data_IF_467381608465
#
_entry.id   IF_467381608465
#
_cell.length_a   1.000
_cell.length_b   1.000
_cell.length_c   1.000
_cell.angle_alpha   90.00
_cell.angle_beta   90.00
_cell.angle_gamma   90.00
#
_symmetry.space_group_name_H-M   'P 1'
#
loop_
_entity.id
_entity.type
_entity.pdbx_description
1 polymer ?
#
# COMPACT_ATOMS: atom_id res chain seq x y z
N UNK A 1 -8.73 12.53 4.36
CA UNK A 1 -8.01 11.80 4.09
C UNK A 1 -7.15 11.97 2.58
N UNK A 2 -6.05 11.40 1.96
CA UNK A 2 -5.19 11.43 0.86
C UNK A 2 -4.70 10.37 0.56
N UNK A 3 -4.29 10.08 -0.41
CA UNK A 3 -3.52 8.62 -0.92
C UNK A 3 -2.63 8.33 -1.91
N UNK A 4 -1.38 8.23 -1.52
CA UNK A 4 -0.42 8.70 -1.96
C UNK A 4 0.43 7.23 -2.70
N UNK A 5 1.14 7.59 -4.14
CA UNK A 5 1.48 5.94 -4.64
C UNK A 5 3.17 6.51 -4.38
N UNK A 6 3.99 5.47 -3.50
CA UNK A 6 5.09 6.00 -2.76
C UNK A 6 6.42 4.25 -3.55
N UNK A 7 7.31 5.00 -3.72
CA UNK A 7 8.45 4.21 -4.53
C UNK A 7 8.65 3.16 -3.55
N UNK A 8 8.66 1.88 -3.51
CA UNK A 8 9.41 0.81 -2.66
C UNK A 8 10.48 -0.33 -3.70
N UNK A 9 11.29 0.23 -4.61
CA UNK A 9 12.20 -0.37 -4.76
C UNK A 9 13.91 0.72 -4.02
N UNK A 10 15.32 -0.36 -3.85
CA UNK A 10 16.43 0.01 -3.04
C UNK A 10 16.55 1.25 -3.07
N UNK A 11 16.46 2.31 -4.10
CA UNK A 11 16.93 3.82 -3.91
C UNK A 11 16.11 4.57 -3.82
N UNK A 12 14.47 3.99 -3.76
CA UNK A 12 13.74 4.91 -2.82
C UNK A 12 13.75 4.53 -1.44
N UNK A 13 14.27 3.82 -0.86
CA UNK A 13 14.20 2.94 0.94
C UNK A 13 15.30 4.06 1.12
N UNK A 14 15.58 4.77 2.41
CA UNK A 14 14.10 4.36 3.42
C UNK A 14 13.41 5.79 2.50
N UNK A 15 12.03 5.53 2.54
CA UNK A 15 10.69 6.49 2.48
C UNK A 15 10.29 7.25 3.45
N UNK A 16 9.91 8.77 3.08
CA UNK A 16 9.43 9.82 4.26
C UNK A 16 7.92 9.49 4.15
N UNK A 17 7.48 9.63 5.25
CA UNK A 17 6.13 9.67 5.65
C UNK A 17 5.27 8.64 5.95
N UNK A 18 5.52 7.10 5.82
CA UNK A 18 4.85 6.16 5.52
C UNK A 18 4.81 5.55 7.15
N UNK A 19 5.65 6.23 8.05
CA UNK A 19 5.41 5.89 9.65
C UNK A 19 3.86 6.53 9.95
N UNK A 20 3.77 7.46 9.13
CA UNK A 20 2.42 8.29 9.53
C UNK A 20 1.22 7.99 9.00
N UNK A 21 1.07 7.07 8.07
CA UNK A 21 -0.07 6.27 7.27
C UNK A 21 -0.99 5.75 8.21
N UNK A 22 -2.07 5.57 8.05
CA UNK A 22 -3.02 4.85 8.42
C UNK A 22 -2.97 3.45 7.89
N UNK A 23 -3.44 3.45 6.51
CA UNK A 23 -2.98 2.12 5.61
C UNK A 23 -2.39 2.07 4.37
N UNK A 24 -1.33 1.16 4.61
CA UNK A 24 -0.50 0.74 3.47
C UNK A 24 -0.93 -0.32 2.78
N UNK A 25 -0.91 -0.37 1.23
CA UNK A 25 -1.09 -1.41 0.37
C UNK A 25 0.36 -1.50 0.03
N UNK A 26 0.77 -2.86 -0.44
CA UNK A 26 2.18 -2.60 -1.01
C UNK A 26 1.58 -4.01 -2.16
N UNK A 27 1.84 -3.74 -3.10
CA UNK A 27 1.30 -3.82 -4.92
C UNK A 27 2.60 -4.38 -5.35
N UNK A 28 2.50 -5.43 -6.34
CA UNK A 28 3.90 -5.94 -7.28
C UNK A 28 3.64 -4.74 -8.68
N UNK A 29 5.11 -4.02 -8.64
CA UNK A 29 5.51 -3.43 -10.00
C UNK A 29 6.16 -4.21 -10.93
N UNK A 30 7.07 -3.26 -11.71
CA UNK A 30 7.87 -3.88 -12.34
C UNK A 30 8.84 -4.84 -12.20
N UNK A 31 9.69 -6.14 -12.73
CA UNK A 31 10.79 -6.51 -12.22
C UNK A 31 11.05 -6.86 -10.65
N UNK A 32 9.73 -7.45 -10.32
CA UNK A 32 9.51 -8.01 -8.95
C UNK A 32 9.90 -6.95 -7.94
N UNK A 33 9.84 -5.98 -8.28
CA UNK A 33 9.95 -4.54 -7.27
C UNK A 33 8.53 -4.10 -6.77
N UNK A 34 7.84 -4.17 -5.63
CA UNK A 34 6.73 -3.22 -4.71
C UNK A 34 6.58 -2.13 -5.01
N UNK A 35 5.55 -1.68 -4.93
CA UNK A 35 4.98 0.26 -4.80
C UNK A 35 3.95 0.28 -3.68
N UNK A 36 4.02 1.10 -2.88
CA UNK A 36 3.00 1.60 -2.02
C UNK A 36 2.45 2.36 -2.26
N UNK A 37 0.80 2.30 -1.78
CA UNK A 37 -0.31 3.52 -2.01
C UNK A 37 -0.71 3.46 -0.24
N UNK A 38 0.12 4.61 0.22
CA UNK A 38 0.00 5.21 1.49
C UNK A 38 -1.78 6.15 1.58
N UNK A 39 -2.49 5.87 3.03
CA UNK A 39 -3.11 6.55 3.04
C UNK A 39 -3.18 7.21 3.88
N UNK A 40 -3.34 8.47 4.30
CA UNK A 40 -2.94 9.42 5.20
C UNK A 40 -4.97 10.14 5.73
N UNK A 41 -5.20 10.17 7.20
CA UNK A 41 -6.16 10.53 7.50
C UNK A 41 -6.46 10.81 8.99
N UNK A 42 -5.31 10.24 10.08
CA UNK A 42 -5.29 10.36 11.37
C UNK A 42 -4.06 11.83 11.84
N UNK A 43 -3.11 11.62 10.94
CA UNK A 43 -1.76 12.03 11.38
C UNK A 43 -1.54 12.82 10.06
N UNK A 44 -1.06 13.78 10.16
CA UNK A 44 0.04 15.19 8.98
C UNK A 44 1.14 14.42 9.08
N UNK A 45 1.47 14.20 7.55
CA UNK A 45 3.05 13.63 7.51
C UNK A 45 3.63 15.01 6.75
N UNK A 46 4.69 15.40 7.87
CA UNK A 46 5.63 16.46 6.92
C UNK A 46 6.29 16.67 5.88
N UNK A 47 6.55 15.21 5.48
CA UNK A 47 7.41 14.87 4.18
C UNK A 47 6.95 13.12 3.57
N UNK A 48 6.52 13.29 2.16
CA UNK A 48 5.92 12.02 1.70
C UNK A 48 6.58 11.54 0.35
N UNK A 49 7.39 10.44 0.19
CA UNK A 49 8.23 10.40 -1.00
C UNK A 49 9.07 9.28 -0.75
N UNK A 50 9.89 8.44 -1.76
CA UNK A 50 9.76 9.34 -2.92
C UNK A 50 8.28 8.97 -3.77
N UNK A 51 7.55 10.08 -4.63
CA UNK A 51 6.24 10.14 -4.62
C UNK A 51 6.45 9.09 -6.41
N UNK A 52 5.77 8.08 -6.60
CA UNK A 52 6.21 7.27 -8.18
C UNK A 52 5.08 6.75 -8.85
N UNK A 53 4.59 6.18 -9.81
CA UNK A 53 3.95 6.03 -10.75
C UNK A 53 3.06 4.95 -10.34
N UNK A 54 2.03 5.76 -10.57
CA UNK A 54 0.40 4.62 -10.53
C UNK A 54 0.73 3.41 -11.44
N UNK A 55 0.18 1.96 -10.21
CA UNK A 55 -0.35 0.77 -10.83
C UNK A 55 -1.65 1.07 -10.88
N UNK A 56 -2.41 -0.24 -12.00
CA UNK A 56 -3.78 -0.74 -12.34
C UNK A 56 -4.57 -0.69 -10.82
N UNK A 57 -3.99 -1.35 -9.88
CA UNK A 57 -4.21 -1.77 -8.94
C UNK A 57 -4.69 -1.01 -7.76
N UNK A 58 -3.74 0.27 -7.38
CA UNK A 58 -3.08 1.12 -7.05
C UNK A 58 -4.57 2.38 -7.28
N UNK A 59 -4.77 2.51 -8.51
CA UNK A 59 -6.25 3.00 -9.09
C UNK A 59 -7.20 2.54 -9.13
N UNK A 60 -7.46 1.25 -8.76
CA UNK A 60 -8.92 0.56 -8.45
C UNK A 60 -8.91 0.69 -7.20
N UNK A 61 -7.65 0.03 -6.08
CA UNK A 61 -7.81 0.41 -4.52
C UNK A 61 -8.00 1.81 -3.97
N UNK A 62 -7.55 2.81 -4.99
CA UNK A 62 -7.82 4.41 -4.15
C UNK A 62 -9.14 4.68 -4.80
N UNK A 63 -9.69 4.19 -5.55
CA UNK A 63 -11.19 4.81 -6.58
C UNK A 63 -12.15 4.40 -5.01
N UNK A 64 -12.10 3.61 -4.24
CA UNK A 64 -12.80 2.96 -3.58
C UNK A 64 -13.03 4.07 -2.17
N UNK A 65 -12.05 4.56 -1.95
CA UNK A 65 -11.48 5.49 -0.35
C UNK A 65 -12.58 6.91 -1.37
N UNK A 66 -12.70 7.44 -2.98
CA UNK A 66 -12.84 8.77 -3.39
C UNK A 66 -11.95 9.90 -2.50
N UNK A 67 -10.90 9.69 -2.23
CA UNK A 67 -9.70 10.07 -1.52
C UNK A 67 -9.10 11.43 -2.69
N UNK A 68 -8.21 12.38 -2.43
CA UNK A 68 -7.29 12.61 -3.62
C UNK A 68 -6.01 11.42 -3.57
N UNK A 69 -6.04 11.64 -4.70
CA UNK A 69 -4.18 10.34 -4.94
C UNK A 69 -3.73 10.92 -5.58
N UNK A 70 -2.41 11.24 -4.92
CA UNK A 70 -1.24 11.92 -5.13
C UNK A 70 -0.55 11.25 -5.93
N UNK A 71 -0.10 11.36 -7.32
CA UNK A 71 1.62 10.12 -8.05
C UNK A 71 2.29 10.94 -8.72
N UNK A 72 2.98 10.37 -9.43
CA UNK A 72 3.83 10.91 -10.49
C UNK A 72 3.87 10.25 -11.66
N UNK A 73 2.70 10.23 -12.61
CA UNK A 73 2.28 9.51 -13.88
C UNK A 73 1.88 8.19 -13.58
N UNK A 74 1.48 7.68 -14.27
CA UNK A 74 1.31 5.86 -14.09
C UNK A 74 1.59 5.14 -15.16
N UNK A 75 1.31 4.05 -15.12
CA UNK A 75 0.99 3.15 -16.39
C UNK A 75 -0.36 3.27 -17.28
N UNK A 76 0.34 2.80 -18.72
CA UNK A 76 -1.05 3.82 -19.65
C UNK A 76 -2.17 3.44 -19.52
N UNK A 77 -2.44 1.89 -18.63
CA UNK A 77 -4.04 1.39 -18.66
C UNK A 77 -4.38 2.18 -17.05
N UNK A 78 -3.54 2.01 -16.29
CA UNK A 78 -4.17 2.95 -14.63
C UNK A 78 -4.50 4.71 -15.53
N UNK A 79 -3.64 4.98 -16.13
CA UNK A 79 -4.20 6.52 -16.82
C UNK A 79 -5.18 6.56 -17.85
N UNK A 80 -5.64 5.74 -18.40
CA UNK A 80 -6.48 5.46 -18.94
C UNK A 80 -7.94 4.91 -18.01
N UNK A 81 -8.00 4.46 -17.30
CA UNK A 81 -8.85 4.73 -16.01
C UNK A 81 -8.84 5.41 -15.49
N UNK A 82 -7.63 6.15 -14.82
CA UNK A 82 -8.31 7.36 -14.30
C UNK A 82 -8.85 8.56 -15.48
N UNK A 83 -8.71 8.55 -16.88
CA UNK A 83 -9.35 9.54 -17.49
C UNK A 83 -10.84 8.77 -17.49
N UNK A 84 -10.88 7.87 -17.67
CA UNK A 84 -12.49 7.39 -17.59
C UNK A 84 -13.31 7.90 -16.28
N UNK A 85 -12.66 7.34 -15.16
CA UNK A 85 -13.33 7.10 -13.57
C UNK A 85 -13.31 8.58 -13.15
N UNK A 86 -12.27 9.88 -13.85
CA UNK A 86 -12.39 11.36 -13.32
C UNK A 86 -12.01 11.02 -12.05
N UNK A 87 -11.08 10.19 -10.96
CA UNK A 87 -10.96 10.45 -9.75
C UNK A 87 -10.36 12.09 -9.09
N UNK A 88 -10.16 12.00 -7.93
CA UNK A 88 -9.99 13.11 -7.36
C UNK A 88 -8.06 13.16 -7.71
N UNK A 89 -7.44 13.56 -8.69
CA UNK A 89 -6.30 12.75 -9.02
C UNK A 89 -5.32 14.20 -8.51
N UNK A 90 -4.42 14.16 -8.13
CA UNK A 90 -3.06 15.29 -8.01
C UNK A 90 -1.62 14.76 -8.82
N UNK A 91 -1.84 14.65 -10.04
CA UNK A 91 -0.45 13.95 -11.02
C UNK A 91 0.61 14.91 -11.11
N UNK A 92 1.63 14.79 -10.37
CA UNK A 92 2.75 15.48 -9.64
C UNK A 92 3.80 15.85 -11.32
N UNK A 93 3.12 14.89 -12.41
CA UNK A 93 3.91 15.17 -13.51
C UNK A 93 2.79 15.88 -14.30
N UNK A 94 1.76 15.82 -14.42
CA UNK A 94 0.70 16.49 -15.15
C UNK A 94 -0.50 17.31 -13.86
N UNK A 95 -0.45 18.34 -14.05
CA UNK A 95 -0.77 19.81 -13.78
C UNK A 95 -0.69 20.00 -12.31
N UNK A 96 -0.46 19.15 -11.74
CA UNK A 96 -0.53 19.30 -10.04
C UNK A 96 0.91 19.42 -9.82
N UNK A 97 1.91 19.27 -10.62
CA UNK A 97 3.45 19.51 -10.36
C UNK A 97 4.04 20.96 -9.06
N UNK A 98 3.08 22.02 -9.07
CA UNK A 98 3.19 22.95 -8.14
C UNK A 98 3.14 22.39 -6.39
N UNK A 99 2.18 21.20 -6.04
CA UNK A 99 2.23 20.59 -4.68
C UNK A 99 3.44 19.37 -4.61
N UNK A 100 4.31 19.79 -5.89
CA UNK A 100 5.46 18.29 -5.18
C UNK A 100 6.65 19.50 -5.28
N UNK A 101 7.53 18.78 -4.95
CA UNK A 101 8.96 19.06 -5.15
C UNK A 101 10.67 18.03 -5.07
N UNK A 102 11.35 18.43 -5.85
CA UNK A 102 12.18 17.19 -6.19
C UNK A 102 13.65 17.64 -4.86
N UNK A 103 13.85 16.91 -4.34
CA UNK A 103 15.12 16.63 -3.64
C UNK A 103 16.60 16.41 -4.23
N UNK A 104 17.40 16.72 -3.50
CA UNK A 104 18.32 16.93 -4.21
C UNK A 104 19.42 15.78 -3.67
N UNK A 105 19.43 15.25 -2.69
CA UNK A 105 19.98 14.02 -2.16
C UNK A 105 19.95 13.08 -2.53
N UNK A 106 18.85 12.90 -3.83
CA UNK A 106 18.32 11.68 -4.03
C UNK A 106 18.67 11.80 -5.82
N UNK A 107 18.62 10.81 -6.88
CA UNK A 107 18.07 10.78 -8.36
C UNK A 107 17.39 10.62 -8.85
N UNK A 108 16.89 11.50 -9.63
CA UNK A 108 15.57 10.79 -10.43
C UNK A 108 15.89 9.75 -11.01
N UNK A 109 14.56 8.77 -10.94
CA UNK A 109 13.14 9.26 -10.51
C UNK A 109 12.65 8.72 -9.35
N UNK A 110 13.86 8.69 -8.02
CA UNK A 110 13.07 8.46 -6.78
C UNK A 110 13.49 9.63 -5.91
N UNK A 111 13.12 11.19 -6.57
CA UNK A 111 13.41 12.16 -6.13
C UNK A 111 12.28 13.12 -6.07
N UNK A 112 11.22 12.61 -6.24
CA UNK A 112 9.99 13.63 -6.22
C UNK A 112 9.40 13.02 -4.64
N UNK A 113 9.11 14.44 -3.90
CA UNK A 113 8.20 14.36 -3.00
C UNK A 113 7.06 15.50 -2.61
N UNK A 114 6.40 15.28 -1.77
CA UNK A 114 4.98 16.10 -1.13
C UNK A 114 5.04 15.96 0.38
N UNK A 115 3.75 16.41 0.72
CA UNK A 115 3.94 16.94 2.36
C UNK A 115 2.01 16.36 2.07
N UNK A 116 1.76 16.32 3.36
CA UNK A 116 -0.26 16.59 3.52
C UNK A 116 -0.55 17.65 3.39
N UNK A 117 0.02 19.01 3.66
CA UNK A 117 0.06 20.13 3.62
C UNK A 117 -0.20 20.53 2.10
N UNK A 118 1.10 20.03 1.79
CA UNK A 118 0.93 20.60 0.24
C UNK A 118 0.04 20.02 -0.93
N UNK A 119 -0.93 18.37 -0.41
CA UNK A 119 -1.46 17.81 -1.33
C UNK A 119 -3.15 18.48 -0.60
N UNK A 120 -2.93 18.76 0.78
CA UNK A 120 -4.59 19.49 0.97
C UNK A 120 -4.81 21.21 0.14
N UNK A 121 -3.37 21.41 -0.06
CA UNK A 121 -3.39 22.82 -0.98
C UNK A 121 -3.31 22.69 -2.16
N UNK A 122 -2.93 21.12 -2.96
CA UNK A 122 -3.80 21.36 -4.32
C UNK A 122 -4.91 20.40 -4.73
N UNK A 123 -5.45 19.82 -3.43
CA UNK A 123 -7.08 19.47 -3.39
C UNK A 123 -7.92 20.54 -3.51
N UNK A 124 -7.43 21.60 -2.99
CA UNK A 124 -8.36 22.94 -2.15
C UNK A 124 -8.26 23.68 -3.64
N UNK A 125 -6.31 23.51 -4.27
CA UNK A 125 -6.65 24.52 -5.67
C UNK A 125 -7.04 24.14 -6.44
N UNK A 126 -7.27 22.41 -6.98
CA UNK A 126 -8.15 22.25 -7.69
C UNK A 126 -10.01 22.07 -7.64
N UNK A 127 -10.23 22.44 -6.69
CA UNK A 127 -11.97 22.48 -5.87
C UNK A 127 -11.96 20.89 -5.94
N UNK A 128 -11.10 19.90 -5.51
CA UNK A 128 -11.09 18.78 -5.01
C UNK A 128 -11.28 18.97 -3.73
N UNK A 129 -12.73 17.76 -3.25
CA UNK A 129 -13.01 17.55 -1.55
C UNK A 129 -12.37 16.43 -0.89
N UNK A 130 -11.54 16.96 0.30
CA UNK A 130 -11.02 15.93 1.10
C UNK A 130 -12.80 15.10 0.95
N UNK A 131 -11.92 13.78 1.29
CA UNK A 131 -12.87 13.06 1.90
C UNK A 131 -12.78 12.64 3.74
N UNK A 132 -13.62 12.03 4.10
CA UNK A 132 -13.06 11.70 5.95
C UNK A 132 -12.35 10.49 5.72
N UNK A 133 -11.66 9.96 7.02
CA UNK A 133 -11.33 8.98 6.80
C UNK A 133 -12.11 7.61 7.31
N UNK A 134 -11.72 6.43 6.25
CA UNK A 134 -12.49 5.38 6.74
C UNK A 134 -11.88 4.51 7.56
N UNK A 135 -12.58 4.23 8.35
CA UNK A 135 -12.22 3.28 9.56
C UNK A 135 -12.08 1.86 9.35
N UNK A 136 -11.17 1.20 9.46
CA UNK A 136 -11.34 -0.15 9.43
C UNK A 136 -11.83 -1.08 11.02
N UNK A 137 -12.89 -1.62 10.62
CA UNK A 137 -13.60 -2.02 11.89
C UNK A 137 -12.29 -2.32 12.79
N UNK A 138 -12.69 -1.86 14.31
CA UNK A 138 -11.97 -2.47 15.36
C UNK A 138 -12.91 -2.96 16.28
N UNK A 139 -11.82 -3.56 16.87
CA UNK A 139 -12.37 -4.75 18.13
C UNK A 139 -11.62 -5.87 18.40
N UNK A 140 -12.19 -6.29 20.00
CA UNK A 140 -11.32 -7.85 19.84
C UNK A 140 -11.36 -8.93 18.66
N UNK A 141 -10.54 -9.94 18.69
CA UNK A 141 -10.26 -10.70 18.04
C UNK A 141 -10.00 -12.06 18.93
N UNK A 142 -10.86 -12.68 19.44
CA UNK A 142 -10.47 -14.47 19.56
C UNK A 142 -9.50 -15.70 19.08
N UNK A 143 -8.90 -16.37 19.50
CA UNK A 143 -8.74 -17.29 18.34
C UNK A 143 -7.44 -17.36 17.73
N UNK A 144 -7.24 -18.00 16.66
CA UNK A 144 -6.24 -17.74 15.88
C UNK A 144 -5.32 -18.53 16.33
N UNK A 145 -4.23 -18.50 15.15
CA UNK A 145 -2.67 -19.96 15.22
C UNK A 145 -1.86 -18.51 15.72
N UNK A 146 -0.37 -19.19 16.66
CA UNK A 146 0.55 -18.18 16.45
C UNK A 146 0.94 -18.15 15.23
N UNK A 147 1.49 -16.21 15.43
CA UNK A 147 2.28 -16.14 14.52
C UNK A 147 3.04 -14.53 14.57
N UNK A 148 3.93 -14.94 15.48
CA UNK A 148 5.24 -14.15 15.58
C UNK A 148 5.75 -13.85 14.55
N UNK A 149 6.14 -14.48 13.88
CA UNK A 149 6.95 -14.20 12.65
C UNK A 149 5.99 -14.24 11.47
N UNK A 150 6.23 -13.85 10.22
CA UNK A 150 5.97 -13.65 8.85
C UNK A 150 6.81 -13.27 7.92
N UNK A 151 6.50 -14.13 6.98
CA UNK A 151 7.32 -13.55 5.59
C UNK A 151 6.45 -13.57 4.47
N UNK A 152 6.60 -13.01 3.53
CA UNK A 152 6.18 -12.26 2.49
C UNK A 152 6.94 -12.32 1.56
N UNK A 153 7.05 -13.38 0.31
CA UNK A 153 7.73 -13.35 -0.83
C UNK A 153 6.95 -13.03 -1.74
N UNK A 154 6.63 -11.39 -2.43
CA UNK A 154 6.27 -10.86 -3.41
C UNK A 154 6.33 -11.60 -4.84
N UNK A 155 7.61 -12.29 -5.13
CA UNK A 155 8.00 -12.43 -6.46
C UNK A 155 9.49 -13.37 -6.08
N UNK A 156 9.46 -15.12 -6.26
CA UNK A 156 10.74 -15.65 -6.07
C UNK A 156 10.90 -15.16 -7.51
N UNK A 157 11.72 -14.18 -8.12
CA UNK A 157 13.04 -13.64 -8.71
C UNK A 157 14.17 -13.99 -8.47
N UNK A 158 14.38 -15.32 -9.00
CA UNK A 158 15.84 -15.98 -8.52
C UNK A 158 16.91 -15.04 -7.88
N UNK A 159 17.19 -13.82 -8.61
CA UNK A 159 18.05 -12.98 -8.81
C UNK A 159 18.02 -11.68 -8.12
N UNK A 160 16.70 -11.60 -7.81
CA UNK A 160 15.91 -9.77 -6.83
C UNK A 160 14.72 -10.32 -6.46
N UNK A 161 14.61 -11.58 -4.85
CA UNK A 161 14.09 -11.19 -3.96
C UNK A 161 13.16 -10.02 -3.14
N UNK A 162 12.31 -9.68 -3.20
CA UNK A 162 11.88 -8.71 -2.33
C UNK A 162 11.05 -9.68 -0.88
N UNK A 163 11.84 -10.08 0.12
CA UNK A 163 11.47 -10.51 0.98
C UNK A 163 10.92 -9.71 2.07
N UNK A 164 9.78 -9.25 2.22
CA UNK A 164 9.32 -8.72 3.61
C UNK A 164 8.98 -9.36 4.38
N UNK A 165 9.92 -9.51 5.95
CA UNK A 165 9.73 -10.06 7.22
C UNK A 165 8.99 -9.47 8.04
N UNK A 166 8.40 -9.63 9.12
CA UNK A 166 7.63 -9.02 10.29
C UNK A 166 8.01 -10.04 11.28
N UNK A 167 8.68 -9.27 12.45
CA UNK A 167 8.58 -10.29 13.93
C UNK A 167 7.94 -9.18 14.92
N UNK A 168 6.77 -9.77 15.24
CA UNK A 168 6.18 -9.81 16.69
C UNK A 168 6.70 -9.29 17.70
N UNK A 169 6.61 -8.04 18.25
CA UNK A 169 7.56 -7.83 19.47
C UNK A 169 6.34 -7.76 21.03
N UNK A 170 5.33 -8.59 20.95
CA UNK A 170 4.21 -7.92 21.46
C UNK A 170 3.13 -6.85 21.78
N UNK A 171 3.50 -6.13 20.74
CA UNK A 171 2.60 -4.78 20.02
C UNK A 171 2.87 -4.98 18.81
N UNK A 172 3.56 -4.92 18.04
CA UNK A 172 3.72 -4.52 16.69
C UNK A 172 4.54 -5.23 16.22
N UNK A 173 4.35 -5.50 14.39
CA UNK A 173 5.24 -6.68 13.36
C UNK A 173 6.38 -5.53 13.13
N UNK A 174 7.84 -5.44 13.38
CA UNK A 174 8.98 -4.86 13.15
C UNK A 174 9.27 -5.65 11.55
N UNK A 175 9.29 -4.52 10.93
CA UNK A 175 9.07 -4.87 9.40
C UNK A 175 10.77 -4.80 8.91
N UNK A 176 10.99 -6.15 8.56
CA UNK A 176 12.40 -5.91 7.48
C UNK A 176 12.10 -6.19 6.07
N UNK A 177 12.91 -5.66 5.23
CA UNK A 177 13.39 -6.07 3.38
C UNK A 177 14.59 -6.62 3.50
N UNK A 178 14.47 -8.04 2.95
CA UNK A 178 15.70 -8.44 2.66
C UNK A 178 16.82 -8.73 3.51
N UNK A 179 16.62 -9.18 5.27
CA UNK A 179 16.82 -8.92 6.15
C UNK A 179 17.79 -7.92 7.19
N UNK A 180 17.26 -6.58 6.41
CA UNK A 180 17.58 -5.57 6.82
C UNK A 180 16.27 -4.91 7.34
N UNK A 181 16.48 -4.12 8.64
CA UNK A 181 15.51 -3.01 9.02
C UNK A 181 14.73 -2.58 8.53
N UNK A 182 13.62 -2.73 7.88
CA UNK A 182 12.79 -1.59 6.85
C UNK A 182 12.42 -0.10 7.93
N UNK A 183 14.06 0.91 7.88
CA UNK A 183 13.60 2.13 8.36
C UNK A 183 12.59 2.88 7.77
N UNK A 184 12.09 4.12 8.10
CA UNK A 184 11.79 5.48 7.58
C UNK A 184 13.06 6.10 7.45
N UNK A 185 12.75 7.49 7.16
CA UNK A 185 13.55 8.58 6.90
C UNK A 185 13.98 9.09 8.03
N UNK A 186 13.22 8.95 9.04
CA UNK A 186 13.16 9.46 10.42
C UNK A 186 14.54 8.87 11.26
N UNK A 187 14.65 7.18 10.40
CA UNK A 187 15.17 6.57 11.28
C UNK A 187 14.59 5.62 12.33
N UNK A 188 13.00 5.40 11.91
CA UNK A 188 12.02 4.37 13.13
C UNK A 188 12.13 3.32 12.28
N UNK A 189 12.43 2.27 12.81
CA UNK A 189 11.56 0.77 11.93
C UNK A 189 10.29 0.99 11.45
N UNK A 190 9.51 0.50 10.98
CA UNK A 190 8.24 0.72 9.98
C UNK A 190 7.61 -0.35 11.09
N UNK A 191 6.75 -0.19 11.72
CA UNK A 191 6.11 -1.76 13.17
C UNK A 191 4.74 -1.49 12.75
N UNK A 192 3.88 -1.88 11.78
CA UNK A 192 2.55 -1.75 12.02
C UNK A 192 1.93 -3.07 13.25
N UNK A 193 0.58 -2.60 13.52
CA UNK A 193 0.05 -3.23 14.32
C UNK A 193 -0.68 -4.66 13.57
N UNK A 194 -1.28 -4.01 12.23
CA UNK A 194 -1.78 -5.08 11.60
C UNK A 194 -1.28 -5.30 10.37
N UNK A 195 -1.30 -6.88 10.42
CA UNK A 195 -0.94 -7.19 8.54
C UNK A 195 -1.99 -8.23 7.96
N UNK A 196 -2.32 -7.75 6.86
CA UNK A 196 -3.60 -8.42 6.11
C UNK A 196 -2.26 -9.07 5.10
N UNK A 197 -2.31 -9.99 4.28
CA UNK A 197 -2.42 -10.26 3.21
C UNK A 197 -3.70 -11.24 2.23
N UNK A 198 -3.49 -10.39 1.36
CA UNK A 198 -4.62 -11.21 -0.14
C UNK A 198 -4.22 -11.55 -0.68
N UNK A 199 -4.64 -12.66 -1.14
CA UNK A 199 -4.43 -13.47 -2.52
C UNK A 199 -4.98 -13.16 -3.36
N UNK A 200 -4.43 -12.70 -4.51
CA UNK A 200 -5.06 -12.10 -5.44
C UNK A 200 -4.41 -12.57 -6.93
N UNK A 201 -5.17 -12.51 -8.20
CA UNK A 201 -5.21 -13.12 -9.46
C UNK A 201 -3.75 -12.17 -10.17
N UNK A 202 -3.20 -12.69 -10.67
CA UNK A 202 -2.12 -11.70 -11.36
C UNK A 202 -1.98 -12.23 -12.63
N UNK A 203 -2.26 -11.20 -13.77
CA UNK A 203 -2.35 -11.40 -15.50
C UNK A 203 -0.74 -11.02 -15.55
N UNK A 204 0.06 -11.47 -16.74
CA UNK A 204 1.69 -10.85 -17.11
C UNK A 204 0.39 -9.98 -18.27
N UNK A 205 1.10 -8.80 -18.18
CA UNK A 205 1.08 -8.32 -19.47
C UNK A 205 2.45 -7.89 -20.23
N UNK A 206 2.62 -8.29 -21.32
CA UNK A 206 3.69 -8.34 -21.95
C UNK A 206 3.76 -7.06 -22.95
N UNK A 207 4.86 -6.56 -22.07
CA UNK A 207 5.75 -5.27 -22.80
C UNK A 207 7.02 -5.17 -23.01
N UNK A 208 7.71 -4.24 -23.00
CA UNK A 208 9.12 -4.79 -23.41
C UNK A 208 10.07 -4.80 -22.14
N UNK A 209 9.35 -5.02 -21.04
CA UNK A 209 9.51 -5.80 -19.82
C UNK A 209 7.86 -6.28 -19.66
N UNK A 210 7.97 -7.56 -19.05
CA UNK A 210 7.05 -8.22 -18.37
C UNK A 210 6.71 -7.65 -16.82
N UNK A 211 5.70 -7.31 -17.19
CA UNK A 211 4.96 -6.58 -15.84
C UNK A 211 3.41 -7.26 -15.05
N UNK A 212 3.54 -7.59 -14.16
CA UNK A 212 2.71 -8.24 -13.42
C UNK A 212 1.17 -7.45 -12.53
N UNK A 213 -0.04 -7.23 -13.91
CA UNK A 213 -1.05 -6.54 -13.07
C UNK A 213 -1.70 -7.81 -11.98
N UNK A 214 -2.48 -6.94 -11.42
CA UNK A 214 -3.00 -7.99 -10.01
C UNK A 214 -4.49 -6.94 -10.25
N UNK A 215 -5.50 -8.17 -10.55
CA UNK A 215 -7.06 -7.97 -10.52
C UNK A 215 -7.52 -7.71 -9.21
N UNK A 216 -7.45 -6.93 -8.51
CA UNK A 216 -8.40 -6.27 -7.10
C UNK A 216 -9.41 -5.79 -7.06
N UNK A 217 -10.29 -6.14 -8.46
CA UNK A 217 -11.79 -6.14 -8.36
C UNK A 217 -12.21 -7.52 -8.31
N UNK A 218 -12.92 -8.55 -7.16
CA UNK A 218 -13.65 -9.92 -7.58
C UNK A 218 -13.17 -10.35 -5.67
N UNK A 219 -13.16 -11.81 -5.89
CA UNK A 219 -12.69 -12.36 -4.19
C UNK A 219 -11.20 -13.25 -4.23
N UNK A 220 -10.97 -13.62 -2.61
CA UNK A 220 -10.06 -14.49 -3.04
C UNK A 220 -9.55 -14.92 -1.57
N UNK A 221 -8.94 -15.79 -1.15
CA UNK A 221 -8.36 -16.15 0.24
C UNK A 221 -7.49 -14.46 0.98
N UNK A 222 -7.77 -14.67 2.55
CA UNK A 222 -6.71 -13.05 3.28
C UNK A 222 -6.84 -14.30 4.28
N UNK A 223 -5.01 -13.61 4.87
CA UNK A 223 -4.36 -14.05 6.30
C UNK A 223 -4.64 -12.23 7.02
N UNK A 224 -4.93 -12.56 8.22
CA UNK A 224 -4.92 -11.18 8.98
C UNK A 224 -3.98 -11.84 9.90
N UNK A 225 -2.82 -10.96 10.27
CA UNK A 225 -2.24 -11.22 11.27
C UNK A 225 -2.13 -9.71 11.95
N UNK A 226 -2.43 -9.91 13.46
CA UNK A 226 -2.47 -9.13 14.62
C UNK A 226 -2.38 -9.65 16.34
N UNK A 227 -2.23 -9.13 17.56
CA UNK A 227 -1.57 -9.33 18.46
C UNK A 227 -0.71 -10.82 18.43
N UNK A 228 0.10 -10.73 17.87
CA UNK A 228 0.98 -12.07 17.22
C UNK A 228 0.27 -13.49 17.11
N UNK A 229 -0.86 -13.35 15.84
CA UNK A 229 -1.68 -14.34 15.75
C UNK A 229 -1.97 -14.33 14.19
N UNK A 230 -2.20 -15.36 13.55
CA UNK A 230 -3.03 -15.28 12.35
C UNK A 230 -4.53 -15.65 12.38
N UNK A 231 -5.30 -14.92 11.64
CA UNK A 231 -6.60 -15.74 11.14
C UNK A 231 -7.26 -15.58 9.89
N UNK A 232 -7.14 -16.75 9.12
CA UNK A 232 -8.24 -17.25 7.94
C UNK A 232 -9.00 -16.12 7.47
N UNK A 233 -9.19 -16.33 6.40
CA UNK A 233 -10.56 -15.59 6.22
C UNK A 233 -10.39 -15.60 4.23
N UNK A 234 -11.21 -14.30 3.92
CA UNK A 234 -11.87 -14.38 2.41
C UNK A 234 -11.93 -12.63 2.53
N UNK A 235 -11.57 -12.20 1.17
CA UNK A 235 -11.62 -10.59 0.83
C UNK A 235 -12.74 -10.51 -0.57
N UNK A 236 -13.71 -9.68 -0.60
CA UNK A 236 -14.28 -8.98 -1.64
C UNK A 236 -14.17 -7.81 -1.85
N UNK A 237 -14.26 -7.94 -3.03
CA UNK A 237 -14.21 -6.10 -3.73
C UNK A 237 -15.21 -6.40 -5.24
N UNK A 238 -16.34 -5.75 -4.99
CA UNK A 238 -17.33 -5.75 -5.98
C UNK A 238 -17.54 -5.02 -7.37
N UNK A 239 -16.62 -3.91 -7.01
CA UNK A 239 -16.04 -3.11 -8.32
C UNK A 239 -15.17 -2.41 -8.17
N UNK A 240 -14.40 -1.62 -8.98
CA UNK A 240 -13.45 -0.62 -8.68
C UNK A 240 -13.46 0.40 -7.54
N UNK A 241 -14.92 1.11 -7.49
CA UNK A 241 -15.58 2.14 -6.35
C UNK A 241 -15.30 0.80 -4.90
N UNK A 242 -15.56 0.12 -5.23
CA UNK A 242 -16.05 -0.86 -3.79
C UNK A 242 -14.90 -0.62 -2.90
N UNK A 243 -15.23 -1.04 -1.31
CA UNK A 243 -14.26 -1.27 -0.36
C UNK A 243 -14.03 -2.84 -0.74
N UNK A 244 -12.48 -2.82 0.44
CA UNK A 244 -12.40 -4.68 0.31
C UNK A 244 -13.19 -5.07 1.20
N UNK A 245 -14.24 -6.21 1.59
CA UNK A 245 -14.62 -6.61 2.57
C UNK A 245 -14.08 -7.82 2.99
N UNK A 246 -13.31 -8.18 4.28
CA UNK A 246 -12.63 -9.22 4.49
C UNK A 246 -13.90 -9.90 5.85
N UNK A 247 -13.65 -10.91 5.69
CA UNK A 247 -14.56 -11.88 6.97
C UNK A 247 -13.74 -13.33 7.42
N UNK A 248 -13.43 -13.65 8.02
CA UNK A 248 -13.18 -15.45 8.57
C UNK A 248 -13.37 -16.41 7.91
N UNK A 249 -13.14 -17.36 8.14
CA UNK A 249 -14.10 -18.76 7.58
C UNK A 249 -15.38 -18.84 8.21
N UNK A 250 -16.24 -18.17 9.52
CA UNK A 250 -17.02 -18.40 9.89
C UNK A 250 -18.24 -17.13 9.46
N UNK A 251 -17.35 -16.83 8.78
CA UNK A 251 -18.12 -15.17 7.58
C UNK A 251 -18.35 -13.87 8.88
N UNK A 252 -17.71 -13.76 9.72
CA UNK A 252 -17.73 -12.64 10.46
C UNK A 252 -16.60 -11.61 9.70
N UNK A 253 -16.88 -10.48 9.80
CA UNK A 253 -16.00 -9.17 9.72
C UNK A 253 -14.85 -9.04 10.25
N UNK A 254 -14.04 -9.11 9.54
CA UNK A 254 -12.39 -8.89 10.26
C UNK A 254 -12.37 -7.71 11.30
N UNK A 255 -11.65 -7.94 12.53
CA UNK A 255 -11.87 -6.93 13.66
C UNK A 255 -9.90 -6.62 13.76
N UNK A 256 -9.78 -5.35 13.64
CA UNK A 256 -8.44 -4.73 13.85
C UNK A 256 -7.56 -4.22 14.87
N UNK A 257 -6.65 -4.67 15.28
CA UNK A 257 -5.95 -3.79 17.10
C UNK A 257 -6.09 -2.34 15.92
N UNK A 258 -6.27 -1.45 17.46
CA UNK A 258 -5.87 0.44 17.00
C UNK A 258 -4.52 0.31 15.91
N UNK A 259 -4.41 1.05 15.24
CA UNK A 259 -2.99 1.04 14.42
C UNK A 259 -3.31 0.83 13.29
N UNK A 260 -1.83 1.48 12.64
CA UNK A 260 -1.42 0.81 11.15
C UNK A 260 -1.94 -0.12 10.77
N UNK A 261 -2.14 -0.38 9.39
CA UNK A 261 -2.60 -1.22 8.92
C UNK A 261 -1.81 -1.87 7.51
N UNK A 262 -1.12 -3.06 7.21
CA UNK A 262 -0.79 -2.87 6.15
C UNK A 262 -0.91 -3.79 5.20
N UNK A 263 -1.41 -4.35 3.87
CA UNK A 263 -1.72 -4.64 3.25
C UNK A 263 -0.94 -5.38 2.13
N UNK A 264 -0.78 -6.37 2.00
CA UNK A 264 0.44 -7.09 0.92
C UNK A 264 -0.99 -7.61 0.01
N UNK A 265 -0.49 -7.58 -1.31
CA UNK A 265 -1.38 -8.16 -2.28
C UNK A 265 0.04 -9.08 -2.84
N UNK A 266 -0.35 -10.71 -2.87
CA UNK A 266 0.59 -11.87 -3.22
C UNK A 266 -0.36 -12.24 -4.20
N UNK A 267 0.25 -12.86 -5.49
CA UNK A 267 -0.24 -13.84 -6.28
C UNK A 267 -0.70 -15.15 -6.12
N UNK A 268 -0.45 -15.83 -4.85
CA UNK A 268 -0.63 -17.08 -4.12
C UNK A 268 -0.28 -17.22 -2.59
N UNK A 269 -0.87 -17.61 -1.59
CA UNK A 269 -1.12 -17.80 -0.04
C UNK A 269 0.32 -18.33 0.12
N UNK A 270 0.99 -19.26 -0.61
CA UNK A 270 1.94 -20.36 -0.59
C UNK A 270 3.43 -19.62 -0.48
N UNK A 271 3.10 -18.11 -0.74
CA UNK A 271 4.64 -17.38 -0.70
C UNK A 271 4.35 -16.58 0.54
N UNK A 272 3.81 -17.09 1.31
CA UNK A 272 3.56 -16.17 2.94
C UNK A 272 3.69 -17.63 3.64
N UNK A 273 4.88 -17.57 4.74
CA UNK A 273 5.16 -18.48 5.61
C UNK A 273 5.44 -17.88 7.03
N UNK A 274 5.07 -17.95 8.27
CA UNK A 274 4.74 -17.88 9.61
C UNK A 274 4.87 -18.97 10.46
N UNK A 275 4.69 -18.32 11.46
CA UNK A 275 5.20 -19.29 12.88
C UNK A 275 5.08 -18.79 14.25
#
# INVERSE_FOLDING_TARGET
MLLVAIGNNRAARPQSGVEFADVVYEVLAEGGITRLLALFGSRAAPDIGPVRSLRMAMAEIALGYDAPLAHAGGCEEALRFMARQAPKSLDGVRGAGAFFRRVTHRKAPDNLYTSTGQLIEGARARGLRLSPLVRLPHGDRAGGDPATRVVVAFARLVNAPNIVTYEYDGRVYRRSVNDSPHLSAQGQQLAPENLVVLEVKTRTVMRQEPMLDMDVVGQGRALLFRDGRVHAGTWQKTGPGAMFVLRDTQGQLFTFARGQTWFHLVPDLKYVEYR
#
